data_IF_647103758058
#
_entry.id   IF_647103758058
#
_cell.length_a   1.000
_cell.length_b   1.000
_cell.length_c   1.000
_cell.angle_alpha   90.00
_cell.angle_beta   90.00
_cell.angle_gamma   90.00
#
_symmetry.space_group_name_H-M   'P 1'
#
loop_
_entity.id
_entity.type
_entity.pdbx_description
1 polymer ?
#
# COMPACT_ATOMS: atom_id res chain seq x y z
N UNK A 1 -4.63 54.87 28.68
CA UNK A 1 -5.83 53.61 28.88
C UNK A 1 -6.21 52.89 28.17
N UNK A 2 -5.31 51.74 28.58
CA UNK A 2 -6.12 50.44 27.47
C UNK A 2 -7.48 50.38 27.16
N UNK A 3 -8.39 50.26 25.83
CA UNK A 3 -9.54 50.36 25.66
C UNK A 3 -9.79 49.21 25.83
N UNK A 4 -10.83 49.40 26.52
CA UNK A 4 -11.37 48.24 27.40
C UNK A 4 -12.13 47.32 25.83
N UNK A 5 -12.59 48.09 24.36
CA UNK A 5 -12.90 47.20 23.19
C UNK A 5 -11.76 46.22 23.20
N UNK A 6 -10.27 46.59 23.73
CA UNK A 6 -9.27 45.74 22.83
C UNK A 6 -9.22 44.29 23.51
N UNK A 7 -9.47 44.54 24.63
CA UNK A 7 -10.07 43.37 25.49
C UNK A 7 -11.14 41.99 25.34
N UNK A 8 -12.23 42.65 24.60
CA UNK A 8 -13.08 42.30 24.08
C UNK A 8 -12.93 41.48 22.74
N UNK A 9 -12.44 41.99 22.23
CA UNK A 9 -11.78 42.14 20.65
C UNK A 9 -10.75 40.48 20.91
N UNK A 10 -10.06 40.80 21.92
CA UNK A 10 -9.10 39.67 22.10
C UNK A 10 -9.61 38.44 23.04
N UNK A 11 -10.43 38.57 23.87
CA UNK A 11 -11.76 37.72 24.09
C UNK A 11 -11.75 36.77 23.05
N UNK A 12 -13.32 37.40 22.18
CA UNK A 12 -13.40 37.26 21.06
C UNK A 12 -12.93 36.00 19.76
N UNK A 13 -11.74 36.57 19.38
CA UNK A 13 -10.63 36.20 18.26
C UNK A 13 -10.09 34.85 19.01
N UNK A 14 -9.84 35.00 20.54
CA UNK A 14 -9.35 33.75 21.69
C UNK A 14 -10.86 32.60 21.39
N UNK A 15 -11.64 32.94 21.53
CA UNK A 15 -12.94 31.91 21.65
C UNK A 15 -13.32 31.63 20.14
N UNK A 16 -13.47 32.07 18.83
CA UNK A 16 -12.86 31.82 17.90
C UNK A 16 -12.22 30.55 17.38
N UNK A 17 -10.91 30.88 18.30
CA UNK A 17 -9.37 30.02 17.89
C UNK A 17 -9.28 28.87 18.31
N UNK A 18 -10.03 29.14 19.52
CA UNK A 18 -10.24 27.63 20.49
C UNK A 18 -11.53 26.96 20.07
N UNK A 19 -12.98 27.52 19.23
CA UNK A 19 -13.65 27.02 18.85
C UNK A 19 -13.27 26.03 17.43
N UNK A 20 -12.77 26.86 16.96
CA UNK A 20 -11.79 26.00 15.62
C UNK A 20 -10.98 24.39 15.85
N UNK A 21 -10.53 25.01 17.30
CA UNK A 21 -9.50 23.58 17.72
C UNK A 21 -10.10 23.03 18.36
N UNK A 22 -11.17 23.27 18.85
CA UNK A 22 -12.53 22.09 19.44
C UNK A 22 -13.19 21.39 18.08
N UNK A 23 -13.64 22.26 16.97
CA UNK A 23 -13.86 21.55 15.54
C UNK A 23 -12.95 20.53 15.10
N UNK A 24 -11.39 20.80 15.18
CA UNK A 24 -10.33 19.97 14.19
C UNK A 24 -10.34 18.90 14.90
N UNK A 25 -10.53 18.77 16.82
CA UNK A 25 -9.98 17.88 17.70
C UNK A 25 -11.41 16.69 17.45
N UNK A 26 -12.76 17.50 17.64
CA UNK A 26 -14.18 16.47 17.08
C UNK A 26 -13.61 15.82 15.68
N UNK A 27 -12.66 16.38 14.59
CA UNK A 27 -12.14 15.82 13.20
C UNK A 27 -11.83 14.54 13.85
N UNK A 28 -10.64 15.21 14.30
CA UNK A 28 -9.33 13.89 14.49
C UNK A 28 -10.36 12.48 15.10
N UNK A 29 -11.35 12.94 16.28
CA UNK A 29 -11.84 11.69 16.98
C UNK A 29 -12.66 10.98 16.31
N UNK A 30 -13.43 11.70 15.47
CA UNK A 30 -14.57 11.08 14.21
C UNK A 30 -13.73 10.48 13.34
N UNK A 31 -12.68 10.50 12.75
CA UNK A 31 -11.95 9.62 12.01
C UNK A 31 -10.34 8.70 12.48
N UNK A 32 -10.84 8.55 13.71
CA UNK A 32 -9.50 8.03 14.71
C UNK A 32 -9.28 6.51 14.12
N UNK A 33 -10.58 6.07 13.66
CA UNK A 33 -10.10 4.34 12.70
C UNK A 33 -10.80 4.83 11.52
N UNK A 34 -10.96 5.83 10.96
CA UNK A 34 -10.18 5.44 9.48
C UNK A 34 -9.04 5.66 8.72
N UNK A 35 -8.78 4.68 7.69
CA UNK A 35 -7.45 4.35 7.40
C UNK A 35 -7.16 5.55 6.62
N UNK A 36 -5.87 5.89 6.48
CA UNK A 36 -5.22 7.05 5.98
C UNK A 36 -5.38 8.17 6.40
N UNK A 37 -6.04 8.42 7.05
CA UNK A 37 -6.58 9.35 7.94
C UNK A 37 -5.18 9.98 8.55
N UNK A 38 -4.90 11.44 8.12
CA UNK A 38 -3.86 12.17 8.99
C UNK A 38 -4.72 13.13 10.17
N UNK A 39 -3.71 12.71 11.56
CA UNK A 39 -4.37 13.80 12.76
C UNK A 39 -4.02 15.22 12.22
N UNK A 40 -4.85 15.98 12.39
CA UNK A 40 -4.67 17.39 12.10
C UNK A 40 -4.13 18.54 13.29
N UNK A 41 -3.63 19.07 13.27
CA UNK A 41 -3.58 20.24 14.34
C UNK A 41 -3.58 21.79 14.21
N UNK A 42 -4.21 22.59 14.96
CA UNK A 42 -4.67 23.93 14.42
C UNK A 42 -3.37 24.79 15.01
N UNK A 43 -2.49 25.58 14.12
CA UNK A 43 -1.71 27.05 14.44
C UNK A 43 -2.29 27.60 14.70
N UNK A 44 -2.25 28.36 16.03
CA UNK A 44 -2.73 29.34 16.73
C UNK A 44 -1.29 31.18 16.32
N UNK A 45 -1.70 32.01 15.94
CA UNK A 45 -0.30 33.07 15.61
C UNK A 45 -1.56 34.04 16.52
N UNK A 46 -0.57 34.73 17.01
CA UNK A 46 -1.07 36.18 17.53
C UNK A 46 -1.12 37.17 16.29
N UNK A 47 -2.20 37.73 16.62
CA UNK A 47 -2.83 38.89 15.42
C UNK A 47 -1.75 40.13 15.53
N UNK A 48 -1.15 40.70 14.63
CA UNK A 48 -0.37 41.77 14.54
C UNK A 48 -1.04 42.61 14.08
N UNK A 49 -1.57 43.67 15.04
CA UNK A 49 -2.20 45.01 14.59
C UNK A 49 -1.67 45.80 13.43
N UNK A 50 -2.27 46.26 12.55
CA UNK A 50 -1.27 47.50 11.68
C UNK A 50 -0.74 48.13 12.17
N UNK A 51 0.72 47.96 12.37
CA UNK A 51 1.94 48.58 12.84
C UNK A 51 2.18 50.12 11.44
N UNK A 52 1.23 50.93 11.20
CA UNK A 52 1.59 52.14 11.08
C UNK A 52 2.32 53.26 11.97
N UNK A 53 3.73 52.83 10.60
CA UNK A 53 5.08 53.66 11.87
C UNK A 53 4.90 55.14 10.93
N UNK A 54 4.14 55.86 12.14
CA UNK A 54 3.45 57.43 11.96
C UNK A 54 4.58 58.16 12.75
N UNK A 55 4.62 59.49 12.48
CA UNK A 55 5.84 60.41 13.36
C UNK A 55 5.63 60.29 15.24
N UNK A 56 4.22 60.20 15.16
CA UNK A 56 3.30 60.32 16.32
C UNK A 56 3.34 59.10 16.92
N UNK A 57 3.11 57.92 16.27
CA UNK A 57 2.27 56.47 16.65
C UNK A 57 2.27 56.07 17.91
N UNK A 58 1.93 55.74 18.60
CA UNK A 58 2.21 55.23 19.98
C UNK A 58 1.25 54.07 19.81
N UNK A 59 1.25 52.68 19.54
CA UNK A 59 0.84 51.77 20.07
C UNK A 59 1.68 50.46 20.49
N UNK A 60 1.63 49.70 21.76
CA UNK A 60 2.52 48.92 22.29
C UNK A 60 2.73 47.58 22.03
N UNK A 61 1.44 47.23 20.65
CA UNK A 61 1.18 46.13 19.98
C UNK A 61 0.24 45.07 21.02
N UNK A 62 -0.03 45.59 21.93
CA UNK A 62 -0.78 44.71 23.04
C UNK A 62 -2.37 44.74 23.04
N UNK A 63 -2.61 42.92 23.10
CA UNK A 63 -3.93 43.17 22.74
C UNK A 63 -4.93 43.39 21.48
N UNK A 64 -4.39 42.48 20.63
CA UNK A 64 -4.94 42.62 18.94
C UNK A 64 -5.28 41.16 18.57
N UNK A 65 -5.52 40.55 19.62
CA UNK A 65 -5.82 38.89 19.70
C UNK A 65 -5.09 37.47 19.17
N UNK A 66 -5.56 36.59 19.06
CA UNK A 66 -5.36 35.45 18.20
C UNK A 66 -6.49 35.02 17.33
N UNK A 67 -5.09 34.86 16.10
CA UNK A 67 -6.05 33.86 14.75
C UNK A 67 -5.26 32.85 14.78
N UNK A 68 -6.52 31.88 13.48
CA UNK A 68 -5.63 30.47 13.41
C UNK A 68 -5.32 30.95 12.10
N UNK A 69 -4.14 30.51 11.93
CA UNK A 69 -2.78 30.67 10.74
C UNK A 69 -2.90 29.50 9.54
N UNK A 70 -3.01 27.98 10.23
CA UNK A 70 -3.44 27.51 9.33
C UNK A 70 -3.78 25.87 10.10
N UNK A 71 -4.53 25.53 9.63
CA UNK A 71 -4.54 23.63 9.83
C UNK A 71 -3.93 22.78 9.21
N UNK A 72 -2.10 22.10 9.90
CA UNK A 72 -1.41 21.25 9.56
C UNK A 72 -1.65 20.23 9.69
N UNK A 73 -1.76 18.81 8.69
CA UNK A 73 -1.43 17.32 9.30
C UNK A 73 0.21 17.18 9.74
N UNK A 74 -0.60 16.36 10.49
CA UNK A 74 0.76 15.99 11.22
C UNK A 74 1.34 14.47 10.54
N UNK A 75 2.20 14.53 9.79
CA UNK A 75 2.59 13.17 9.50
C UNK A 75 4.53 13.44 9.49
N UNK A 76 4.77 11.84 9.44
CA UNK A 76 7.00 12.33 9.34
C UNK A 76 6.61 11.03 7.72
N UNK A 77 6.83 12.47 7.14
CA UNK A 77 7.72 12.04 5.46
C UNK A 77 8.49 10.86 5.52
N UNK A 78 9.52 11.12 6.61
CA UNK A 78 10.25 9.72 6.48
C UNK A 78 9.86 8.11 6.36
N UNK A 79 9.25 8.05 7.37
CA UNK A 79 8.53 6.96 8.15
C UNK A 79 7.33 6.74 6.73
N UNK A 80 6.48 7.35 6.37
CA UNK A 80 5.66 7.28 5.38
C UNK A 80 6.86 6.67 3.95
N UNK A 81 7.48 7.26 3.64
CA UNK A 81 8.11 6.61 2.68
C UNK A 81 9.46 5.58 2.36
N UNK A 82 9.51 5.68 4.34
CA UNK A 82 10.28 4.19 4.63
C UNK A 82 9.28 3.02 4.11
N UNK A 83 7.70 3.07 4.74
CA UNK A 83 6.72 2.45 4.79
C UNK A 83 5.93 1.50 3.79
N UNK A 84 6.31 2.73 2.39
CA UNK A 84 5.86 2.65 1.21
C UNK A 84 6.83 1.59 0.45
N UNK A 85 8.04 1.85 0.59
CA UNK A 85 9.16 0.83 0.46
C UNK A 85 9.16 -0.44 0.59
N UNK A 86 9.35 -0.82 2.19
CA UNK A 86 8.86 -1.57 2.75
C UNK A 86 7.94 -2.82 2.31
N UNK A 87 6.65 -2.40 2.20
CA UNK A 87 5.44 -2.82 1.84
C UNK A 87 5.51 -3.56 0.30
N UNK A 88 6.24 -2.45 -0.29
CA UNK A 88 6.39 -3.08 -1.76
C UNK A 88 7.30 -3.94 -1.81
N UNK A 89 8.49 -4.02 -1.23
CA UNK A 89 9.63 -5.20 -0.67
C UNK A 89 8.43 -6.81 -0.25
N UNK A 90 7.54 -6.53 0.60
CA UNK A 90 7.00 -7.20 1.30
C UNK A 90 5.99 -8.37 0.37
N UNK A 91 5.53 -7.04 -0.37
CA UNK A 91 4.38 -7.93 -1.46
C UNK A 91 5.37 -8.34 -2.98
N UNK A 92 6.04 -7.83 -2.88
CA UNK A 92 7.12 -8.62 -4.05
C UNK A 92 7.43 -9.76 -3.71
N UNK A 93 7.77 -10.59 -2.33
CA UNK A 93 8.21 -11.82 -1.33
C UNK A 93 7.28 -12.29 -1.57
N UNK A 94 6.05 -11.85 -1.13
CA UNK A 94 4.81 -12.65 -0.64
C UNK A 94 4.51 -13.15 -2.24
N UNK A 95 3.99 -12.26 -2.97
CA UNK A 95 4.06 -12.86 -4.33
C UNK A 95 4.57 -14.11 -4.97
N UNK A 96 6.00 -13.50 -4.91
CA UNK A 96 7.40 -14.64 -4.87
C UNK A 96 7.29 -15.69 -4.42
N UNK A 97 7.05 -16.08 -2.97
CA UNK A 97 6.63 -16.80 -2.67
C UNK A 97 5.62 -17.81 -2.79
N UNK A 98 4.60 -17.31 -3.18
CA UNK A 98 3.13 -17.98 -3.42
C UNK A 98 3.54 -18.61 -4.91
N UNK A 99 4.01 -18.24 -5.77
CA UNK A 99 4.79 -18.54 -7.02
C UNK A 99 5.50 -20.05 -6.60
N UNK A 100 6.76 -19.79 -5.66
CA UNK A 100 7.30 -20.74 -5.14
C UNK A 100 6.52 -22.14 -4.92
N UNK A 101 5.83 -21.72 -4.23
CA UNK A 101 4.95 -22.41 -3.28
C UNK A 101 4.25 -23.73 -4.22
N UNK A 102 3.32 -22.88 -5.34
CA UNK A 102 2.57 -23.04 -6.68
C UNK A 102 3.26 -24.69 -7.61
N UNK A 103 4.75 -23.80 -7.67
CA UNK A 103 5.70 -25.17 -8.02
C UNK A 103 6.36 -26.21 -7.17
N UNK A 104 6.40 -26.06 -5.74
CA UNK A 104 6.84 -27.07 -5.07
C UNK A 104 5.36 -27.83 -4.84
N UNK A 105 4.36 -27.38 -5.21
CA UNK A 105 3.04 -28.30 -5.28
C UNK A 105 2.92 -29.43 -6.64
N UNK A 106 3.19 -28.32 -7.21
CA UNK A 106 3.23 -29.44 -8.42
C UNK A 106 3.80 -31.00 -8.90
N UNK A 107 5.34 -30.41 -8.11
CA UNK A 107 6.18 -31.62 -7.99
C UNK A 107 6.10 -32.50 -7.04
N UNK A 108 5.34 -32.04 -5.60
CA UNK A 108 4.92 -32.52 -4.46
C UNK A 108 6.42 -33.83 -3.81
N UNK A 109 7.09 -33.06 -3.76
CA UNK A 109 8.61 -33.95 -3.62
C UNK A 109 8.85 -33.90 -1.95
N UNK A 110 9.20 -34.83 -1.15
CA UNK A 110 9.22 -35.96 -1.32
C UNK A 110 7.81 -36.44 -1.64
N UNK A 111 7.74 -38.08 -2.76
CA UNK A 111 6.54 -38.24 -2.08
C UNK A 111 6.62 -40.15 -3.09
N UNK A 112 5.81 -40.96 -2.31
CA UNK A 112 6.46 -42.29 -2.81
C UNK A 112 6.21 -42.06 -4.52
N UNK A 113 5.02 -41.39 -4.91
CA UNK A 113 4.15 -41.23 -5.96
C UNK A 113 4.88 -40.13 -6.86
N UNK A 114 5.45 -39.38 -6.33
CA UNK A 114 6.10 -38.47 -7.06
C UNK A 114 7.45 -38.56 -8.15
N UNK A 115 7.72 -37.85 -9.12
CA UNK A 115 8.71 -38.13 -10.34
C UNK A 115 9.80 -38.76 -9.92
N UNK A 116 10.48 -38.64 -8.60
CA UNK A 116 11.65 -39.27 -8.25
C UNK A 116 11.52 -40.69 -8.04
N UNK A 117 10.37 -40.67 -7.01
CA UNK A 117 9.91 -42.36 -7.15
C UNK A 117 9.60 -42.92 -8.57
N UNK A 118 8.69 -42.26 -9.17
CA UNK A 118 8.39 -43.31 -10.58
C UNK A 118 9.75 -43.48 -11.33
N UNK A 119 10.80 -42.01 -11.16
CA UNK A 119 11.96 -42.07 -12.42
C UNK A 119 12.62 -43.83 -11.68
N UNK A 120 12.64 -43.73 -10.03
CA UNK A 120 13.57 -45.20 -9.61
C UNK A 120 13.03 -46.11 -10.36
N UNK A 121 11.31 -46.01 -9.84
CA UNK A 121 11.35 -47.70 -10.56
C UNK A 121 11.12 -48.13 -11.76
N UNK A 122 11.03 -47.10 -12.34
CA UNK A 122 11.51 -47.20 -14.34
C UNK A 122 13.02 -47.52 -14.36
N UNK A 123 13.95 -46.82 -13.83
CA UNK A 123 15.25 -47.52 -14.03
C UNK A 123 14.96 -49.15 -12.86
N UNK A 124 14.49 -49.22 -12.24
CA UNK A 124 14.44 -50.48 -11.69
C UNK A 124 13.83 -51.72 -12.66
N UNK A 125 12.87 -51.19 -13.20
CA UNK A 125 12.36 -51.80 -14.65
C UNK A 125 13.42 -52.36 -15.47
N UNK A 126 14.10 -51.43 -15.86
CA UNK A 126 15.22 -51.50 -16.99
C UNK A 126 16.20 -53.24 -16.22
N UNK A 127 16.89 -52.94 -15.15
CA UNK A 127 17.41 -53.59 -14.75
C UNK A 127 16.24 -55.31 -14.67
N UNK A 128 15.10 -55.12 -14.34
CA UNK A 128 14.61 -56.50 -14.62
C UNK A 128 14.44 -56.99 -15.90
N UNK A 129 14.62 -56.33 -16.82
CA UNK A 129 14.51 -56.44 -18.44
C UNK A 129 15.85 -56.85 -18.92
N UNK A 130 17.59 -56.23 -18.52
CA UNK A 130 18.29 -56.08 -18.26
C UNK A 130 18.71 -58.06 -18.32
N UNK A 131 18.34 -58.66 -16.75
CA UNK A 131 18.58 -59.48 -16.23
C UNK A 131 17.75 -60.94 -16.93
N UNK A 132 16.61 -60.31 -17.70
CA UNK A 132 15.77 -61.65 -18.34
C UNK A 132 15.30 -60.95 -19.78
N UNK A 133 15.91 -60.72 -20.62
CA UNK A 133 15.04 -60.38 -21.98
C UNK A 133 14.27 -60.76 -23.37
N UNK A 134 14.48 -62.14 -22.13
CA UNK A 134 13.44 -63.09 -23.30
C UNK A 134 12.10 -63.28 -22.85
N UNK A 135 11.97 -63.04 -21.77
CA UNK A 135 10.78 -62.54 -20.77
C UNK A 135 10.04 -61.59 -21.44
N UNK A 136 8.36 -61.28 -21.44
CA UNK A 136 7.57 -60.12 -22.07
C UNK A 136 7.44 -60.07 -20.61
N UNK A 137 6.77 -60.51 -19.97
CA UNK A 137 6.56 -59.84 -18.67
C UNK A 137 7.29 -58.41 -18.13
N UNK A 138 8.66 -58.51 -17.71
CA UNK A 138 9.92 -57.88 -17.59
C UNK A 138 9.63 -56.29 -18.93
N UNK A 139 9.26 -56.45 -19.90
CA UNK A 139 9.02 -55.90 -20.98
C UNK A 139 7.81 -55.16 -20.79
N UNK A 140 7.07 -55.45 -20.57
CA UNK A 140 5.55 -55.10 -19.95
C UNK A 140 5.72 -53.96 -18.96
N UNK A 141 6.79 -54.64 -17.86
CA UNK A 141 6.18 -53.51 -16.86
C UNK A 141 6.94 -52.31 -17.34
N UNK A 142 7.81 -52.64 -17.82
CA UNK A 142 9.58 -51.24 -18.18
C UNK A 142 8.11 -50.37 -19.19
N UNK A 143 7.88 -51.14 -19.98
CA UNK A 143 6.78 -49.95 -20.79
C UNK A 143 6.07 -48.95 -20.05
N UNK A 144 5.26 -49.32 -19.17
CA UNK A 144 4.01 -49.16 -18.15
C UNK A 144 4.74 -48.18 -17.41
N UNK A 145 5.75 -48.22 -16.91
CA UNK A 145 6.83 -47.43 -15.74
C UNK A 145 6.96 -46.07 -16.92
N UNK A 146 8.04 -46.66 -17.71
CA UNK A 146 8.27 -45.39 -18.72
C UNK A 146 6.63 -44.86 -18.91
N UNK A 147 5.91 -45.31 -19.68
CA UNK A 147 4.55 -44.66 -19.60
C UNK A 147 4.06 -43.52 -18.26
N UNK A 148 4.13 -44.11 -17.13
CA UNK A 148 3.76 -43.44 -15.88
C UNK A 148 4.76 -42.39 -15.93
N UNK A 149 5.95 -41.97 -16.24
CA UNK A 149 7.09 -41.13 -15.76
C UNK A 149 6.97 -40.21 -16.87
N UNK A 150 6.61 -40.36 -18.47
CA UNK A 150 6.10 -39.78 -19.20
C UNK A 150 4.80 -39.14 -18.95
N UNK A 151 3.38 -39.83 -18.60
CA UNK A 151 2.24 -38.88 -18.27
C UNK A 151 2.45 -37.37 -16.59
N UNK A 152 3.60 -38.07 -16.43
CA UNK A 152 3.91 -37.08 -14.65
C UNK A 152 4.37 -36.48 -15.49
N UNK A 153 5.61 -36.06 -15.91
CA UNK A 153 6.29 -34.76 -16.96
C UNK A 153 5.24 -33.73 -18.04
N UNK A 154 4.45 -34.84 -18.36
CA UNK A 154 3.42 -34.12 -19.03
C UNK A 154 1.91 -32.98 -18.57
N UNK A 155 2.17 -33.67 -17.22
CA UNK A 155 1.16 -32.97 -16.12
C UNK A 155 1.66 -32.21 -15.69
N UNK A 156 2.97 -32.08 -15.11
CA UNK A 156 3.65 -31.11 -14.46
C UNK A 156 4.06 -30.25 -15.27
N UNK A 157 4.77 -30.25 -16.44
CA UNK A 157 4.20 -29.23 -17.83
C UNK A 157 2.96 -28.69 -18.21
N UNK A 158 1.81 -29.22 -17.94
CA UNK A 158 0.57 -28.58 -17.82
C UNK A 158 0.14 -27.52 -16.69
N UNK A 159 0.58 -28.20 -15.74
CA UNK A 159 0.33 -27.29 -14.32
C UNK A 159 1.21 -26.15 -14.28
N UNK A 160 2.59 -25.96 -15.00
CA UNK A 160 3.34 -25.01 -14.27
C UNK A 160 2.89 -23.81 -15.86
N UNK A 161 2.32 -24.69 -17.11
CA UNK A 161 2.04 -23.57 -18.31
C UNK A 161 0.88 -22.50 -17.83
N UNK A 162 -0.31 -23.62 -16.66
CA UNK A 162 -1.27 -23.22 -16.28
C UNK A 162 -0.83 -22.10 -15.57
N UNK A 163 0.10 -21.87 -14.50
CA UNK A 163 0.16 -21.21 -13.58
C UNK A 163 1.09 -19.87 -14.16
N UNK A 164 1.95 -19.96 -15.07
CA UNK A 164 2.92 -19.16 -15.80
C UNK A 164 1.48 -18.25 -16.70
N UNK A 165 0.43 -18.62 -17.41
CA UNK A 165 -0.68 -18.02 -17.69
C UNK A 165 -1.74 -17.52 -16.98
N UNK A 166 -1.88 -17.94 -15.80
CA UNK A 166 -2.68 -17.20 -14.78
C UNK A 166 -1.58 -16.16 -13.92
N UNK A 167 -0.41 -16.13 -13.82
CA UNK A 167 0.34 -15.16 -13.15
C UNK A 167 0.08 -13.98 -14.21
N UNK A 168 0.88 -14.57 -15.64
CA UNK A 168 0.40 -13.33 -16.94
C UNK A 168 -0.90 -12.42 -16.80
N UNK A 169 -1.84 -13.34 -16.80
CA UNK A 169 -3.28 -12.53 -16.57
C UNK A 169 -3.20 -11.54 -15.56
N UNK A 170 -3.07 -12.26 -13.81
CA UNK A 170 -3.00 -11.21 -13.37
C UNK A 170 -2.48 -10.23 -13.21
N UNK A 171 -0.82 -10.44 -13.72
CA UNK A 171 0.01 -9.02 -14.59
C UNK A 171 -0.71 -7.96 -14.93
N UNK A 172 -1.70 -8.45 -16.34
CA UNK A 172 -2.31 -7.37 -16.54
C UNK A 172 -3.33 -7.16 -16.31
N UNK A 173 -3.88 -7.15 -15.55
CA UNK A 173 -5.11 -6.84 -13.78
C UNK A 173 -4.45 -5.64 -13.50
N UNK A 174 -3.10 -6.02 -12.73
CA UNK A 174 -2.34 -4.90 -11.92
C UNK A 174 -2.03 -3.71 -12.61
N UNK A 175 -1.43 -4.19 -14.01
CA UNK A 175 -1.25 -2.88 -15.04
C UNK A 175 -2.95 -2.31 -15.48
N UNK A 176 -3.75 -2.48 -15.28
CA UNK A 176 -4.45 -1.91 -15.37
C UNK A 176 -5.04 -1.14 -13.94
N UNK A 177 -5.38 -1.63 -12.85
CA UNK A 177 -5.04 -0.85 -11.39
C UNK A 177 -4.21 0.16 -11.38
N UNK A 178 -3.19 0.16 -11.69
CA UNK A 178 -1.75 1.13 -11.88
C UNK A 178 -2.61 1.99 -12.50
N UNK A 179 -2.67 2.03 -13.83
CA UNK A 179 -3.25 3.03 -14.87
C UNK A 179 -4.90 4.01 -14.50
N UNK A 180 -5.46 2.87 -13.52
CA UNK A 180 -6.51 3.37 -13.08
C UNK A 180 -6.16 4.36 -12.00
N UNK A 181 -5.31 3.96 -10.89
CA UNK A 181 -5.12 4.73 -9.81
C UNK A 181 -4.34 5.77 -10.07
N UNK A 182 -3.10 5.77 -11.21
CA UNK A 182 -2.58 6.97 -11.76
C UNK A 182 -3.71 8.17 -12.46
N UNK A 183 -4.72 7.63 -12.93
CA UNK A 183 -5.59 8.61 -13.36
C UNK A 183 -6.81 9.43 -12.07
N UNK A 184 -7.01 8.75 -11.09
CA UNK A 184 -7.33 9.27 -9.83
C UNK A 184 -6.30 10.11 -9.34
N UNK A 185 -5.08 9.67 -9.48
CA UNK A 185 -4.01 10.70 -8.56
C UNK A 185 -4.18 12.04 -9.08
N UNK A 186 -3.76 11.94 -10.78
CA UNK A 186 -4.25 12.83 -11.46
C UNK A 186 -5.34 14.13 -11.39
N UNK A 187 -6.67 13.43 -11.24
CA UNK A 187 -8.22 14.27 -10.88
C UNK A 187 -7.89 15.07 -9.67
N UNK A 188 -7.30 14.11 -8.63
CA UNK A 188 -6.99 14.35 -7.09
C UNK A 188 -6.04 15.87 -7.22
N UNK A 189 -4.91 16.07 -8.02
CA UNK A 189 -3.97 17.46 -8.14
C UNK A 189 -5.02 18.21 -8.35
N UNK A 190 -5.26 17.92 -9.48
CA UNK A 190 -6.03 18.88 -10.61
C UNK A 190 -7.04 19.94 -9.04
N UNK A 191 -8.00 18.52 -8.28
CA UNK A 191 -8.58 19.27 -7.21
C UNK A 191 -8.12 19.98 -6.22
N UNK A 192 -6.99 19.63 -5.64
CA UNK A 192 -5.90 20.10 -5.32
C UNK A 192 -5.88 21.58 -5.15
N UNK A 193 -4.83 21.49 -7.13
CA UNK A 193 -4.82 22.88 -7.53
C UNK A 193 -6.19 23.95 -7.20
N UNK A 194 -6.79 23.31 -7.77
CA UNK A 194 -8.78 24.45 -8.02
C UNK A 194 -8.55 24.79 -6.42
N UNK A 195 -8.62 24.40 -5.17
CA UNK A 195 -8.98 24.34 -3.74
C UNK A 195 -7.95 25.01 -3.47
N UNK A 196 -6.59 25.24 -3.57
CA UNK A 196 -5.95 26.18 -3.11
C UNK A 196 -5.97 27.70 -3.93
N UNK A 197 -5.70 27.32 -5.21
CA UNK A 197 -6.01 28.63 -5.65
C UNK A 197 -7.63 29.69 -5.47
N UNK A 198 -8.79 28.89 -4.31
CA UNK A 198 -9.86 29.56 -3.83
C UNK A 198 -9.63 29.59 -2.51
N UNK A 199 -8.45 29.19 -1.89
CA UNK A 199 -8.09 29.39 -0.45
C UNK A 199 -8.55 28.57 0.45
N UNK A 200 -9.54 27.44 -0.34
CA UNK A 200 -9.66 26.28 0.16
C UNK A 200 -9.00 25.10 0.94
N UNK A 201 -9.14 24.55 2.15
CA UNK A 201 -8.60 23.32 3.15
C UNK A 201 -8.48 22.55 2.07
N UNK A 202 -7.11 21.50 1.33
CA UNK A 202 -6.81 20.47 0.97
C UNK A 202 -6.57 18.97 1.32
N UNK A 203 -6.50 19.43 3.37
CA UNK A 203 -5.75 18.37 3.51
C UNK A 203 -6.20 16.97 3.60
N UNK A 204 -7.74 16.96 3.17
CA UNK A 204 -8.47 15.79 3.00
C UNK A 204 -8.60 15.00 2.14
N UNK A 205 -8.22 15.72 0.57
CA UNK A 205 -7.54 15.52 -0.38
C UNK A 205 -6.43 14.93 -0.75
N UNK A 206 -5.52 15.14 0.14
CA UNK A 206 -4.54 14.96 0.32
C UNK A 206 -4.22 13.80 1.09
N UNK A 207 -5.51 13.40 1.73
CA UNK A 207 -5.00 12.00 2.27
C UNK A 207 -5.88 11.27 1.92
N UNK A 208 -6.37 11.41 0.86
CA UNK A 208 -7.12 10.49 -0.40
C UNK A 208 -6.11 9.99 -1.55
#
# INVERSE_FOLDING_TARGET
MASSFGGINTALTSLYAQRRGLDVTGQNIANANTEGYTRQRVEMQSQVGSLSVAMYAKTDGVGTGVGVSAVQRMRDEYLENRGRAEHSTNAYLTGTNAAYKSIEDVFAEPSDTALAAQMRDMWGSWNDVANNPQLSAPRSALIQQSSTVADQMNAAQDALSRQWSQNRNQMAAYVDEVNGTASSIAQLNDSIIKANASDLTVNELEDR
#
